data_IF_977618837144
#
_entry.id   IF_977618837144
#
_cell.length_a   1.000
_cell.length_b   1.000
_cell.length_c   1.000
_cell.angle_alpha   90.00
_cell.angle_beta   90.00
_cell.angle_gamma   90.00
#
_symmetry.space_group_name_H-M   'P 1'
#
loop_
_entity.id
_entity.type
_entity.pdbx_description
1 polymer ?
#
# COMPACT_ATOMS: atom_id res chain seq x y z
N UNK A 1 -48.23 7.97 -45.06
CA UNK A 1 -47.58 8.99 -44.73
C UNK A 1 -46.68 8.58 -44.03
N UNK A 2 -45.26 8.60 -44.23
CA UNK A 2 -44.17 8.04 -43.50
C UNK A 2 -43.56 9.10 -42.31
N UNK A 3 -43.27 8.37 -41.69
CA UNK A 3 -43.28 9.23 -40.20
C UNK A 3 -41.65 9.57 -40.40
N UNK A 4 -41.37 10.76 -40.00
CA UNK A 4 -39.60 11.44 -40.30
C UNK A 4 -39.13 11.00 -39.48
N UNK A 5 -37.87 10.79 -39.26
CA UNK A 5 -36.69 10.76 -38.23
C UNK A 5 -36.23 11.89 -37.77
N UNK A 6 -36.51 12.11 -36.07
CA UNK A 6 -35.97 13.59 -36.04
C UNK A 6 -34.14 13.22 -35.17
N UNK A 7 -33.25 13.59 -35.99
CA UNK A 7 -31.99 13.71 -35.19
C UNK A 7 -31.69 14.27 -34.43
N UNK A 8 -31.42 13.38 -33.64
CA UNK A 8 -30.85 13.46 -31.65
C UNK A 8 -29.65 13.55 -31.72
N UNK A 9 -29.05 14.99 -32.29
CA UNK A 9 -27.72 15.01 -31.83
C UNK A 9 -27.40 15.19 -30.83
N UNK A 10 -27.01 14.75 -29.66
CA UNK A 10 -26.76 15.05 -28.88
C UNK A 10 -24.97 15.23 -27.90
N UNK A 11 -24.61 16.29 -27.83
CA UNK A 11 -22.77 16.63 -27.73
C UNK A 11 -22.59 15.63 -25.75
N UNK A 12 -21.34 15.46 -26.32
CA UNK A 12 -20.88 14.84 -25.29
C UNK A 12 -20.66 15.59 -24.05
N UNK A 13 -20.90 15.24 -22.50
CA UNK A 13 -20.35 15.74 -21.73
C UNK A 13 -19.56 15.06 -20.32
N UNK A 14 -18.25 14.65 -20.09
CA UNK A 14 -17.96 13.76 -19.59
C UNK A 14 -17.96 14.55 -18.18
N UNK A 15 -18.20 13.04 -16.98
CA UNK A 15 -18.60 13.81 -15.46
C UNK A 15 -17.26 14.67 -14.71
N UNK A 16 -16.32 14.87 -15.54
CA UNK A 16 -15.19 15.54 -14.36
C UNK A 16 -14.70 16.76 -15.51
N UNK A 17 -15.33 17.67 -16.00
CA UNK A 17 -14.72 18.78 -16.12
C UNK A 17 -14.90 19.55 -14.73
N UNK A 18 -13.50 19.55 -14.41
CA UNK A 18 -13.08 20.52 -13.17
C UNK A 18 -12.95 22.26 -13.49
N UNK A 19 -13.69 22.77 -12.45
CA UNK A 19 -13.66 24.40 -13.16
C UNK A 19 -12.24 24.96 -12.20
N UNK A 20 -11.52 25.12 -13.27
CA UNK A 20 -10.14 26.14 -13.00
C UNK A 20 -10.57 27.71 -12.61
N UNK A 21 -10.99 27.63 -10.74
CA UNK A 21 -11.34 29.01 -10.12
C UNK A 21 -9.89 29.93 -9.97
N UNK A 22 -9.66 31.08 -10.71
CA UNK A 22 -8.63 32.03 -10.59
C UNK A 22 -9.67 33.19 -9.41
N UNK A 23 -9.35 32.99 -8.04
CA UNK A 23 -9.43 34.13 -6.87
C UNK A 23 -7.84 34.06 -6.91
N UNK A 24 -7.77 35.84 -6.82
CA UNK A 24 -6.84 36.59 -6.30
C UNK A 24 -7.48 37.18 -5.18
N UNK A 25 -6.77 37.43 -3.76
CA UNK A 25 -6.40 38.51 -3.15
C UNK A 25 -8.35 38.84 -2.37
N UNK A 26 -8.07 39.29 -1.08
CA UNK A 26 -7.33 39.32 0.03
C UNK A 26 -8.09 39.32 1.10
N UNK A 27 -7.56 39.25 2.61
CA UNK A 27 -8.08 39.64 3.76
C UNK A 27 -7.77 39.09 5.30
N UNK A 28 -7.14 39.97 6.01
CA UNK A 28 -7.04 39.48 7.82
C UNK A 28 -6.76 38.08 8.26
N UNK A 29 -5.58 37.76 9.21
CA UNK A 29 -5.58 37.09 10.44
C UNK A 29 -6.78 36.87 10.79
N UNK A 30 -6.92 35.37 12.00
CA UNK A 30 -5.91 35.28 12.88
C UNK A 30 -5.74 33.70 13.22
N UNK A 31 -4.03 33.73 13.41
CA UNK A 31 -3.82 32.28 13.49
C UNK A 31 -3.45 31.87 14.95
N UNK A 32 -4.31 30.22 14.94
CA UNK A 32 -3.82 29.43 16.68
C UNK A 32 -2.76 28.28 15.63
N UNK A 33 -2.04 28.63 16.48
CA UNK A 33 -0.69 27.97 16.63
C UNK A 33 -0.98 26.21 16.61
N UNK A 34 -1.25 25.53 15.64
CA UNK A 34 -0.61 24.09 16.34
C UNK A 34 0.62 23.39 15.46
N UNK A 35 1.08 22.40 16.53
CA UNK A 35 2.90 22.03 16.65
C UNK A 35 3.56 21.75 15.04
N UNK A 36 4.42 22.58 15.50
CA UNK A 36 5.84 22.36 14.02
C UNK A 36 5.70 20.67 14.17
N UNK A 37 6.04 20.27 12.40
CA UNK A 37 6.18 19.56 11.64
C UNK A 37 8.12 19.56 11.71
N UNK A 38 7.92 18.12 12.92
CA UNK A 38 9.31 18.13 12.72
C UNK A 38 10.44 17.61 11.31
N UNK A 39 11.59 17.70 11.58
CA UNK A 39 12.19 17.59 10.12
C UNK A 39 12.52 16.37 9.74
N UNK A 40 11.67 15.66 8.72
CA UNK A 40 11.73 14.44 8.15
C UNK A 40 12.84 14.82 7.61
N UNK A 41 13.86 14.46 8.14
CA UNK A 41 15.10 13.92 7.42
C UNK A 41 14.87 12.71 6.63
N UNK A 42 14.74 13.10 5.21
CA UNK A 42 14.55 12.65 4.07
C UNK A 42 16.54 12.05 3.76
N UNK A 43 16.20 10.95 4.94
CA UNK A 43 17.15 9.68 4.58
C UNK A 43 16.39 8.67 3.17
N UNK A 44 17.38 9.12 1.91
CA UNK A 44 16.72 8.75 0.53
C UNK A 44 17.70 6.95 0.89
N UNK A 45 16.73 6.40 1.02
CA UNK A 45 16.73 4.78 1.49
C UNK A 45 16.76 4.46 -0.13
N UNK A 46 18.38 4.31 -0.23
CA UNK A 46 18.95 3.28 -1.70
C UNK A 46 17.63 2.19 -1.66
N UNK A 47 16.24 2.48 -2.49
CA UNK A 47 15.69 0.67 -2.49
C UNK A 47 16.33 0.00 -3.47
N UNK A 48 17.66 -0.94 -3.00
CA UNK A 48 17.88 -1.91 -3.51
C UNK A 48 16.58 -2.70 -4.07
N UNK A 49 16.59 -2.52 -5.46
CA UNK A 49 15.64 -3.60 -6.31
C UNK A 49 15.80 -4.90 -5.99
N UNK A 50 14.65 -5.01 -4.94
CA UNK A 50 14.31 -6.68 -4.53
C UNK A 50 13.41 -7.08 -5.26
N UNK A 51 12.84 -6.49 -6.69
CA UNK A 51 11.61 -6.91 -7.08
C UNK A 51 12.03 -8.11 -8.24
N UNK A 52 12.35 -9.20 -7.53
CA UNK A 52 12.80 -10.45 -8.11
C UNK A 52 13.38 -11.84 -7.56
N UNK A 53 13.75 -11.34 -6.51
CA UNK A 53 14.46 -12.14 -5.62
C UNK A 53 13.59 -13.32 -4.96
N UNK A 54 13.51 -14.49 -5.14
CA UNK A 54 12.59 -15.50 -4.58
C UNK A 54 12.77 -15.61 -3.51
N UNK A 55 11.83 -15.78 -2.15
CA UNK A 55 12.48 -16.58 -1.01
C UNK A 55 12.73 -17.79 -0.49
N UNK A 56 14.06 -17.45 -0.08
CA UNK A 56 14.80 -18.86 0.50
C UNK A 56 13.81 -19.49 1.77
N UNK A 57 14.48 -20.71 1.73
CA UNK A 57 14.42 -21.43 3.17
C UNK A 57 14.52 -20.98 4.32
N UNK A 58 16.16 -20.34 4.34
CA UNK A 58 16.52 -19.91 5.05
C UNK A 58 15.97 -18.60 5.54
N UNK A 59 15.95 -17.70 4.53
CA UNK A 59 14.70 -16.13 4.66
C UNK A 59 13.55 -16.42 6.00
N UNK A 60 12.88 -17.59 5.44
CA UNK A 60 11.56 -18.04 5.86
C UNK A 60 11.51 -18.42 7.05
N UNK A 61 12.48 -19.39 7.74
CA UNK A 61 12.68 -19.79 8.83
C UNK A 61 13.58 -18.72 10.02
N UNK A 62 14.00 -17.56 9.43
CA UNK A 62 14.38 -16.52 10.00
C UNK A 62 12.82 -15.53 10.29
N UNK A 63 12.35 -15.55 9.25
CA UNK A 63 10.79 -14.89 9.15
C UNK A 63 10.03 -15.43 9.94
N UNK A 64 9.83 -16.92 10.31
CA UNK A 64 9.01 -17.63 11.33
C UNK A 64 9.52 -17.34 12.68
N UNK A 65 11.09 -17.52 13.19
CA UNK A 65 11.70 -17.53 14.13
C UNK A 65 11.56 -15.89 15.02
N UNK A 66 11.03 -15.46 14.21
CA UNK A 66 11.19 -13.55 14.45
C UNK A 66 9.68 -13.56 14.68
N UNK A 67 8.47 -14.35 13.82
CA UNK A 67 7.16 -13.76 14.56
C UNK A 67 7.14 -14.76 15.80
N UNK A 68 7.57 -16.13 15.92
CA UNK A 68 7.53 -16.78 17.14
C UNK A 68 7.65 -15.97 18.54
N UNK A 69 8.99 -14.85 18.56
CA UNK A 69 9.63 -14.40 19.51
C UNK A 69 8.42 -13.06 19.59
N UNK A 70 8.53 -11.92 18.36
CA UNK A 70 8.40 -11.24 18.87
C UNK A 70 6.97 -10.55 18.25
N UNK A 71 6.06 -11.96 17.41
CA UNK A 71 4.34 -11.75 17.22
C UNK A 71 4.17 -11.29 15.77
N UNK A 72 3.23 -11.49 15.47
CA UNK A 72 2.81 -10.55 14.13
C UNK A 72 2.71 -8.94 13.97
N UNK A 73 3.47 -8.33 14.66
CA UNK A 73 3.44 -6.62 15.32
C UNK A 73 4.39 -5.67 14.36
N UNK A 74 5.55 -6.68 14.81
CA UNK A 74 6.94 -5.77 14.18
C UNK A 74 7.63 -6.75 13.12
N UNK A 75 6.98 -5.94 11.55
CA UNK A 75 8.16 -6.79 10.79
C UNK A 75 9.03 -5.91 9.90
N UNK A 76 9.52 -4.62 10.42
CA UNK A 76 10.56 -3.66 10.15
C UNK A 76 12.04 -4.31 10.27
N UNK A 77 12.30 -5.28 10.74
CA UNK A 77 13.32 -5.96 10.63
C UNK A 77 13.37 -7.48 11.21
N UNK A 78 12.04 -8.21 10.23
CA UNK A 78 12.05 -9.41 10.43
C UNK A 78 13.18 -10.24 9.91
N UNK A 79 13.59 -10.14 8.40
CA UNK A 79 14.48 -10.63 7.70
C UNK A 79 15.52 -9.24 7.12
N UNK A 80 16.37 -9.79 7.24
CA UNK A 80 17.40 -9.08 6.66
C UNK A 80 17.22 -8.70 4.87
N UNK A 81 17.44 -7.24 4.52
CA UNK A 81 17.44 -7.20 2.76
C UNK A 81 16.00 -7.34 2.42
N UNK A 82 15.31 -7.28 3.02
CA UNK A 82 13.54 -7.63 2.81
C UNK A 82 12.61 -6.26 3.57
N UNK A 83 11.57 -6.36 2.83
CA UNK A 83 10.63 -5.38 3.30
C UNK A 83 9.80 -5.47 4.31
N UNK A 84 9.44 -4.74 5.46
CA UNK A 84 8.42 -5.36 5.95
C UNK A 84 7.16 -5.57 5.61
N UNK A 85 7.04 -4.99 4.34
CA UNK A 85 5.42 -5.48 3.53
C UNK A 85 5.97 -6.87 3.25
N UNK A 86 6.51 -7.21 2.52
CA UNK A 86 6.88 -8.63 1.83
C UNK A 86 6.90 -9.42 3.28
N UNK A 87 7.63 -9.05 3.75
CA UNK A 87 7.62 -10.05 5.08
C UNK A 87 6.32 -10.60 5.76
N UNK A 88 5.26 -9.41 5.88
CA UNK A 88 4.07 -9.64 6.28
C UNK A 88 3.09 -10.20 4.93
N UNK A 89 3.30 -9.90 3.38
CA UNK A 89 2.37 -10.62 2.69
C UNK A 89 2.92 -12.20 2.43
N UNK A 90 4.53 -12.26 2.41
CA UNK A 90 5.04 -13.72 2.75
C UNK A 90 4.43 -14.72 3.97
N UNK A 91 4.48 -13.73 5.30
CA UNK A 91 3.83 -14.77 6.21
C UNK A 91 2.14 -15.13 5.70
N UNK A 92 1.43 -14.07 5.47
CA UNK A 92 -0.26 -14.07 5.62
C UNK A 92 -0.37 -15.02 3.90
N UNK A 93 0.73 -15.56 3.35
CA UNK A 93 -0.25 -15.88 2.05
C UNK A 93 0.85 -17.16 1.53
N UNK A 94 1.85 -17.08 2.23
CA UNK A 94 2.38 -18.30 2.02
C UNK A 94 2.77 -19.42 3.45
N UNK A 95 2.99 -18.58 4.44
CA UNK A 95 4.40 -19.79 5.20
C UNK A 95 2.56 -19.60 6.49
N UNK A 96 1.85 -19.38 7.22
CA UNK A 96 0.48 -19.37 7.66
C UNK A 96 -0.12 -20.40 6.75
N UNK A 97 -0.92 -20.55 5.53
CA UNK A 97 -1.49 -21.29 4.82
C UNK A 97 -0.68 -22.76 5.20
N UNK A 98 0.48 -22.59 4.74
CA UNK A 98 1.92 -24.19 4.79
C UNK A 98 1.48 -24.83 5.79
N UNK A 99 1.93 -23.72 7.31
CA UNK A 99 1.87 -24.26 8.33
C UNK A 99 0.44 -25.03 9.14
N UNK A 100 -0.43 -24.48 8.72
CA UNK A 100 -2.32 -24.40 9.12
C UNK A 100 -2.19 -26.00 8.38
N UNK A 101 -2.15 -26.09 6.83
CA UNK A 101 -2.19 -27.38 5.92
C UNK A 101 -1.38 -28.66 6.91
N UNK A 102 -0.02 -28.08 7.06
CA UNK A 102 0.89 -29.32 7.94
C UNK A 102 0.17 -30.02 8.75
N UNK A 103 -0.17 -29.31 9.81
CA UNK A 103 -0.92 -29.69 11.20
C UNK A 103 -2.48 -30.59 10.71
N UNK A 104 -3.09 -30.25 9.88
CA UNK A 104 -4.30 -30.57 9.56
C UNK A 104 -4.14 -32.11 8.81
N UNK A 105 -2.87 -32.11 7.82
CA UNK A 105 -2.44 -33.48 7.46
C UNK A 105 -1.97 -34.30 8.45
N UNK A 106 -0.93 -33.72 9.31
CA UNK A 106 -0.71 -34.61 10.00
C UNK A 106 -1.60 -35.49 11.36
N UNK A 107 -2.97 -34.61 11.50
CA UNK A 107 -3.60 -35.14 12.41
C UNK A 107 -4.81 -35.84 11.76
N UNK A 108 -4.54 -37.01 10.50
CA UNK A 108 -4.91 -37.90 10.06
C UNK A 108 -4.01 -39.10 10.16
#
# INVERSE_FOLDING_TARGET
MPRQAADTSSPTSKPYDRPSTPIKAEDNKPNPKSPKKSPSTKTERKRENVAGRKWTSEELLILFNHVMKNGQRDWDNAVQGRTANQCNQTWSKTLLPFIKQSIESKGV
#
